data_IF_143237726016
#
_entry.id   IF_143237726016
#
_cell.length_a   1.000
_cell.length_b   1.000
_cell.length_c   1.000
_cell.angle_alpha   90.00
_cell.angle_beta   90.00
_cell.angle_gamma   90.00
#
_symmetry.space_group_name_H-M   'P 1'
#
loop_
_entity.id
_entity.type
_entity.pdbx_description
1 polymer ?
#
# COMPACT_ATOMS: atom_id res chain seq x y z
N UNK A 1 8.45 8.19 -5.89
CA UNK A 1 9.15 6.94 -5.94
C UNK A 1 8.01 6.02 -5.78
N UNK A 2 8.09 5.03 -7.04
CA UNK A 2 7.39 3.79 -7.40
C UNK A 2 8.04 2.49 -6.09
N UNK A 3 7.13 2.02 -5.62
CA UNK A 3 8.07 0.48 -4.66
C UNK A 3 6.70 -0.62 -5.19
N UNK A 4 6.79 -1.72 -5.94
CA UNK A 4 6.05 -2.61 -5.96
C UNK A 4 6.34 -3.93 -5.00
N UNK A 5 5.57 -3.90 -4.50
CA UNK A 5 5.21 -5.27 -2.95
C UNK A 5 4.04 -6.15 -3.36
N UNK A 6 4.92 -7.13 -2.97
CA UNK A 6 4.36 -8.56 -3.48
C UNK A 6 4.00 -9.33 -1.89
N UNK A 7 2.55 -9.60 -1.94
CA UNK A 7 2.12 -10.35 -0.25
C UNK A 7 1.96 -12.14 -0.42
N UNK A 8 2.23 -12.41 0.14
CA UNK A 8 1.65 -13.75 0.32
C UNK A 8 -0.33 -13.91 0.85
N UNK A 9 -1.44 -14.66 0.82
CA UNK A 9 -2.06 -14.62 0.71
C UNK A 9 -2.27 -14.77 2.86
N UNK A 10 -3.00 -13.72 3.51
CA UNK A 10 -2.91 -13.36 4.37
C UNK A 10 -2.34 -12.41 4.68
N UNK A 11 -1.05 -12.15 4.53
CA UNK A 11 -0.07 -11.26 5.08
C UNK A 11 -0.83 -10.03 5.15
N UNK A 12 -0.35 -8.89 6.41
CA UNK A 12 -0.66 -7.80 7.00
C UNK A 12 0.30 -6.56 6.43
N UNK A 13 -0.12 -5.97 5.83
CA UNK A 13 0.57 -4.59 5.96
C UNK A 13 -0.08 -3.87 7.15
N UNK A 14 0.30 -3.59 8.01
CA UNK A 14 -0.29 -3.05 9.50
C UNK A 14 -0.91 -1.73 9.12
N UNK A 15 -1.71 -1.21 10.18
CA UNK A 15 -2.43 0.31 9.79
C UNK A 15 -0.99 0.66 10.54
N UNK A 16 -0.67 2.23 9.37
CA UNK A 16 0.16 3.10 10.19
C UNK A 16 -0.08 4.56 9.65
N UNK A 17 0.46 5.60 9.76
CA UNK A 17 0.80 6.64 8.76
C UNK A 17 1.57 7.32 8.84
N UNK A 18 1.87 8.05 7.39
CA UNK A 18 2.69 8.79 7.09
C UNK A 18 3.12 10.56 7.20
N UNK A 19 3.95 10.63 8.30
CA UNK A 19 3.50 12.08 8.88
C UNK A 19 3.55 13.45 7.32
N UNK A 20 4.78 12.19 6.38
CA UNK A 20 5.06 13.70 5.07
C UNK A 20 4.12 13.41 3.96
N UNK A 21 4.29 12.04 4.07
CA UNK A 21 3.92 11.20 2.50
C UNK A 21 2.09 11.51 2.35
N UNK A 22 2.01 11.58 1.02
CA UNK A 22 1.18 11.27 0.38
C UNK A 22 1.16 9.55 -0.35
N UNK A 23 0.35 8.53 -0.41
CA UNK A 23 0.38 6.87 -0.92
C UNK A 23 -0.67 7.35 -1.73
N UNK A 24 -0.62 6.80 -3.04
CA UNK A 24 -1.49 6.04 -4.19
C UNK A 24 -0.84 4.70 -4.03
N UNK A 25 -1.43 3.91 -3.92
CA UNK A 25 -1.56 2.30 -3.99
C UNK A 25 -2.30 1.79 -5.24
N UNK A 26 -1.62 1.03 -6.28
CA UNK A 26 -2.45 0.56 -7.25
C UNK A 26 -2.89 -0.96 -6.88
N UNK A 27 -3.77 -1.88 -7.14
CA UNK A 27 -3.66 -3.28 -7.19
C UNK A 27 -3.34 -3.60 -8.23
N UNK A 28 -2.17 -4.27 -8.85
CA UNK A 28 -1.40 -4.92 -9.66
C UNK A 28 -1.93 -6.61 -10.08
N UNK A 29 -1.92 -6.86 -9.20
CA UNK A 29 -2.77 -8.48 -8.89
C UNK A 29 -3.37 -8.92 -7.84
N UNK A 30 -4.08 -9.81 -7.67
CA UNK A 30 -5.04 -9.87 -6.64
C UNK A 30 -6.09 -9.06 -6.07
N UNK A 31 -6.31 -9.07 -4.80
CA UNK A 31 -7.07 -9.10 -3.93
C UNK A 31 -6.94 -8.54 -2.55
N UNK A 32 -7.26 -7.06 -1.71
CA UNK A 32 -7.03 -6.75 -1.00
C UNK A 32 -8.15 -6.28 0.03
N UNK A 33 -8.17 -6.32 1.31
CA UNK A 33 -9.17 -5.59 1.95
C UNK A 33 -8.08 -4.49 2.58
N UNK A 34 -8.83 -3.06 2.36
CA UNK A 34 -8.18 -1.89 2.97
C UNK A 34 -8.27 -1.78 4.38
N UNK A 35 -7.78 -0.92 5.03
CA UNK A 35 -8.72 -0.09 5.87
C UNK A 35 -7.53 1.32 5.79
N UNK A 36 -8.82 2.52 5.66
CA UNK A 36 -8.74 3.49 5.44
C UNK A 36 -9.30 4.40 6.20
N UNK A 37 -9.06 4.74 7.57
CA UNK A 37 -9.87 5.73 8.27
C UNK A 37 -10.60 4.93 9.01
N UNK A 38 -10.37 3.67 9.32
CA UNK A 38 -11.21 2.71 9.91
C UNK A 38 -12.12 1.82 8.77
N UNK A 39 -12.26 2.61 7.73
CA UNK A 39 -13.29 1.78 6.71
C UNK A 39 -12.75 0.75 5.99
N UNK A 40 -13.42 -0.53 6.02
CA UNK A 40 -12.62 -1.53 5.37
C UNK A 40 -13.54 -1.19 3.62
N UNK A 41 -12.76 -1.57 3.55
CA UNK A 41 -13.02 -2.08 1.39
C UNK A 41 -12.47 -2.84 0.96
N UNK A 42 -12.74 -3.78 -0.45
CA UNK A 42 -11.97 -4.63 -0.76
C UNK A 42 -11.42 -4.12 -2.32
N UNK A 43 -10.47 -4.02 -2.75
CA UNK A 43 -9.69 -3.38 -3.86
C UNK A 43 -9.65 -4.62 -4.40
N UNK A 44 -9.30 -4.82 -5.89
CA UNK A 44 -8.98 -5.71 -6.93
C UNK A 44 -7.83 -5.22 -8.03
N UNK A 45 -7.42 -5.79 -8.81
CA UNK A 45 -6.97 -5.56 -9.80
C UNK A 45 -7.23 -4.75 -10.76
N UNK A 46 -6.47 -3.44 -10.91
CA UNK A 46 -6.87 -2.54 -11.72
C UNK A 46 -7.40 -0.93 -10.78
N UNK A 47 -7.99 -1.55 -9.46
CA UNK A 47 -8.57 -0.43 -8.40
C UNK A 47 -7.02 -0.25 -7.49
N UNK A 48 -7.58 1.73 -6.82
CA UNK A 48 -6.55 2.06 -6.20
C UNK A 48 -7.31 2.57 -5.10
N UNK A 49 -6.01 3.54 -4.26
CA UNK A 49 -6.30 3.76 -2.77
C UNK A 49 -5.52 4.72 -2.90
N UNK A 50 -6.17 6.17 -2.48
CA UNK A 50 -5.21 7.51 -1.71
C UNK A 50 -5.37 7.45 -0.50
N UNK A 51 -4.11 7.23 0.28
CA UNK A 51 -3.50 7.95 1.38
C UNK A 51 -2.84 9.08 1.87
N UNK A 52 -3.59 9.99 2.34
CA UNK A 52 -3.39 11.40 2.65
C UNK A 52 -2.21 10.99 3.69
N UNK A 53 -0.98 12.06 3.47
CA UNK A 53 -0.58 12.27 5.10
C UNK A 53 -1.80 12.40 6.29
N UNK A 54 -1.19 11.82 6.93
CA UNK A 54 -1.70 11.46 8.14
C UNK A 54 -3.36 10.67 8.29
N UNK A 55 -3.36 10.04 7.32
CA UNK A 55 -4.97 9.26 7.39
C UNK A 55 -4.32 7.73 7.49
N UNK A 56 -4.38 7.35 8.28
CA UNK A 56 -4.55 5.74 8.62
C UNK A 56 -4.82 4.70 7.60
N UNK A 57 -3.82 3.89 7.52
CA UNK A 57 -4.20 3.35 6.69
C UNK A 57 -3.19 1.56 6.48
N UNK A 58 -3.93 0.64 6.17
CA UNK A 58 -3.01 -0.79 6.16
C UNK A 58 -4.14 -1.60 4.98
N UNK A 59 -3.43 -2.81 5.00
CA UNK A 59 -4.02 -3.89 4.15
C UNK A 59 -4.07 -5.11 4.23
N UNK A 60 -4.98 -6.18 4.50
CA UNK A 60 -4.98 -7.38 4.25
C UNK A 60 -4.78 -8.40 2.98
N UNK A 61 -3.96 -8.97 2.58
CA UNK A 61 -3.94 -9.75 1.28
C UNK A 61 -4.91 -10.93 0.89
N UNK A 62 -6.31 -11.25 0.57
CA UNK A 62 -7.15 -11.85 0.12
C UNK A 62 -6.54 -13.27 -0.63
N UNK A 63 -6.04 -12.73 -1.45
CA UNK A 63 -5.35 -13.61 -2.25
C UNK A 63 -3.78 -14.37 -2.37
N UNK A 64 -3.49 -14.89 -3.26
CA UNK A 64 -1.89 -15.88 -3.19
C UNK A 64 -0.95 -14.80 -4.62
N UNK A 65 0.31 -14.15 -3.86
CA UNK A 65 0.86 -13.49 -5.32
C UNK A 65 0.18 -12.18 -5.24
N UNK A 66 -0.73 -11.53 -4.15
CA UNK A 66 -1.48 -10.76 -4.46
C UNK A 66 -0.08 -9.16 -4.53
N UNK A 67 -0.21 -7.99 -5.10
CA UNK A 67 0.57 -6.95 -5.21
C UNK A 67 0.16 -5.58 -5.45
N UNK A 68 0.84 -4.94 -4.75
CA UNK A 68 0.47 -3.13 -4.77
C UNK A 68 1.85 -3.12 -5.27
N UNK A 69 1.19 -1.75 -6.33
CA UNK A 69 2.61 -0.74 -6.73
C UNK A 69 2.04 0.60 -5.73
N UNK A 70 2.79 0.68 -4.84
CA UNK A 70 2.69 1.81 -3.99
C UNK A 70 3.76 3.01 -4.47
N UNK A 71 2.99 4.17 -4.60
CA UNK A 71 3.69 5.46 -4.89
C UNK A 71 3.42 6.62 -3.86
N UNK A 72 4.79 6.98 -3.81
CA UNK A 72 5.01 8.11 -2.49
C UNK A 72 4.99 9.48 -3.13
N UNK A 73 5.14 10.53 -2.60
CA UNK A 73 5.06 11.98 -2.43
C UNK A 73 4.90 12.76 -1.81
N UNK A 74 6.35 13.24 -1.26
CA UNK A 74 7.65 13.16 -1.49
C UNK A 74 7.99 11.67 -1.37
N UNK A 75 8.92 11.30 -1.94
CA UNK A 75 9.59 10.08 -1.74
C UNK A 75 9.79 9.27 -0.52
N UNK A 76 10.08 8.04 -0.38
CA UNK A 76 10.20 7.34 1.04
C UNK A 76 11.66 7.46 0.84
N UNK A 77 12.48 8.27 1.43
CA UNK A 77 14.00 8.24 1.34
C UNK A 77 15.08 7.25 2.11
N UNK A 78 13.68 6.04 3.06
CA UNK A 78 14.43 5.06 3.76
C UNK A 78 14.10 4.16 2.91
N UNK A 79 13.80 4.26 1.84
CA UNK A 79 13.58 3.01 0.66
C UNK A 79 14.59 3.30 0.09
N UNK A 80 15.37 4.81 0.18
CA UNK A 80 16.75 4.56 -1.19
C UNK A 80 17.79 4.89 -0.13
N UNK A 81 17.90 3.46 0.49
CA UNK A 81 19.63 3.53 0.43
C UNK A 81 20.44 3.66 -0.64
N UNK A 82 21.57 3.53 -0.28
CA UNK A 82 23.09 3.70 -0.92
C UNK A 82 23.03 2.56 -1.86
N UNK A 83 22.29 1.95 -3.21
CA UNK A 83 23.20 1.05 -3.64
C UNK A 83 24.20 1.30 -4.69
N UNK A 84 25.41 0.74 -4.47
CA UNK A 84 27.00 0.88 -5.34
C UNK A 84 26.34 1.21 -6.47
#
# INVERSE_FOLDING_TARGET
MGVQVKFDKGAVGAVHTHDIHDQLAICLKGSFEIDLNGVKTIIKQGDAFLALKGSPHGVVALEQDSMLLDTFNPYRADFVGKKQ
#
